data_IF_438370801494
#
_entry.id   IF_438370801494
#
_cell.length_a   1.000
_cell.length_b   1.000
_cell.length_c   1.000
_cell.angle_alpha   90.00
_cell.angle_beta   90.00
_cell.angle_gamma   90.00
#
_symmetry.space_group_name_H-M   'P 1'
#
loop_
_entity.id
_entity.type
_entity.pdbx_description
1 polymer ?
#
# COMPACT_ATOMS: atom_id res chain seq x y z
N UNK A 1 8.03 -29.09 17.79
CA UNK A 1 8.19 -28.50 17.10
C UNK A 1 7.70 -29.09 15.19
N UNK A 2 7.85 -30.56 15.54
CA UNK A 2 7.31 -31.03 14.17
C UNK A 2 5.56 -30.85 14.27
N UNK A 3 4.55 -31.27 15.38
CA UNK A 3 3.44 -31.00 15.20
C UNK A 3 2.85 -29.78 15.18
N UNK A 4 3.35 -28.60 15.40
CA UNK A 4 3.21 -27.33 15.04
C UNK A 4 3.34 -27.00 13.22
N UNK A 5 3.79 -27.28 12.96
CA UNK A 5 4.49 -27.45 11.45
C UNK A 5 3.60 -28.00 10.83
N UNK A 6 2.91 -29.21 11.04
CA UNK A 6 1.92 -30.28 10.67
C UNK A 6 0.46 -29.72 10.56
N UNK A 7 0.51 -28.71 11.88
CA UNK A 7 -0.57 -28.11 11.83
C UNK A 7 -1.25 -26.84 11.09
N UNK A 8 0.07 -26.08 10.78
CA UNK A 8 0.40 -24.77 10.22
C UNK A 8 0.03 -25.17 8.55
N UNK A 9 0.34 -26.56 7.94
CA UNK A 9 0.35 -26.68 7.04
C UNK A 9 -0.87 -27.09 6.67
N UNK A 10 -1.48 -28.03 7.64
CA UNK A 10 -3.09 -28.30 7.77
C UNK A 10 -3.55 -27.34 7.44
N UNK A 11 -3.66 -25.86 8.22
CA UNK A 11 -4.63 -24.68 8.56
C UNK A 11 -4.47 -24.54 6.41
N UNK A 12 -3.01 -23.82 6.52
CA UNK A 12 -2.63 -23.22 5.05
C UNK A 12 -3.79 -24.50 3.97
N UNK A 13 -3.64 -25.69 3.67
CA UNK A 13 -4.46 -26.45 2.98
C UNK A 13 -5.83 -26.17 2.85
N UNK A 14 -6.68 -26.65 4.49
CA UNK A 14 -7.74 -26.15 4.42
C UNK A 14 -8.16 -24.74 4.34
N UNK A 15 -7.61 -23.39 4.47
CA UNK A 15 -7.72 -22.58 4.02
C UNK A 15 -7.91 -22.21 2.36
N UNK A 16 -6.74 -22.95 1.78
CA UNK A 16 -6.91 -23.24 -0.11
C UNK A 16 -8.24 -23.78 -0.18
N UNK A 17 -8.83 -24.80 0.52
CA UNK A 17 -9.75 -26.07 -0.04
C UNK A 17 -11.12 -25.00 0.23
N UNK A 18 -11.09 -24.06 0.98
CA UNK A 18 -12.28 -23.75 1.21
C UNK A 18 -12.98 -22.33 0.51
N UNK A 19 -12.05 -21.71 0.01
CA UNK A 19 -12.34 -21.24 -1.21
C UNK A 19 -13.57 -21.42 -2.08
N UNK A 20 -14.62 -21.02 -2.42
CA UNK A 20 -15.79 -21.44 -3.35
C UNK A 20 -15.10 -21.29 -4.48
N UNK A 21 -14.93 -22.10 -5.62
CA UNK A 21 -14.79 -21.85 -6.93
C UNK A 21 -16.38 -21.50 -7.22
N UNK A 22 -16.72 -20.36 -6.91
CA UNK A 22 -18.05 -19.67 -7.61
C UNK A 22 -17.94 -19.67 -9.03
N UNK A 23 -18.52 -20.25 -9.92
CA UNK A 23 -18.03 -20.68 -11.35
C UNK A 23 -19.21 -18.94 -11.55
N UNK A 24 -18.41 -17.85 -12.41
CA UNK A 24 -18.36 -17.53 -12.71
C UNK A 24 -20.24 -17.19 -13.65
N UNK A 25 -21.18 -16.71 -12.77
CA UNK A 25 -22.15 -16.46 -13.24
C UNK A 25 -22.33 -15.16 -14.14
N UNK A 26 -22.52 -14.79 -15.01
CA UNK A 26 -22.19 -13.95 -16.31
C UNK A 26 -23.61 -12.66 -16.05
N UNK A 27 -23.59 -12.59 -14.62
CA UNK A 27 -24.93 -11.60 -14.48
C UNK A 27 -23.54 -10.22 -14.37
N UNK A 28 -24.15 -9.05 -15.36
CA UNK A 28 -23.69 -7.55 -15.44
C UNK A 28 -23.83 -7.16 -13.59
N UNK A 29 -22.32 -7.50 -13.55
CA UNK A 29 -22.20 -6.86 -12.02
C UNK A 29 -22.07 -5.29 -12.20
N UNK A 30 -23.18 -4.88 -12.13
CA UNK A 30 -23.37 -3.29 -11.92
C UNK A 30 -22.60 -3.79 -10.41
N UNK A 31 -20.76 -3.04 -10.50
CA UNK A 31 -20.36 -3.31 -9.33
C UNK A 31 -20.95 -2.02 -8.29
N UNK A 32 -20.78 -2.54 -6.83
CA UNK A 32 -20.32 -1.67 -6.06
C UNK A 32 -19.59 -0.30 -6.25
N UNK A 33 -20.07 0.75 -6.81
CA UNK A 33 -19.39 1.83 -6.99
C UNK A 33 -18.31 1.95 -5.81
N UNK A 34 -17.21 1.68 -5.54
CA UNK A 34 -16.30 2.24 -4.46
C UNK A 34 -15.73 3.66 -4.37
N UNK A 35 -15.94 4.72 -3.54
CA UNK A 35 -15.29 6.04 -3.22
C UNK A 35 -14.06 5.65 -3.32
N UNK A 36 -13.51 6.84 -2.91
CA UNK A 36 -12.06 6.99 -2.40
C UNK A 36 -11.03 6.10 -2.89
N UNK A 37 -11.39 5.64 -4.25
CA UNK A 37 -10.26 5.06 -4.75
C UNK A 37 -8.72 5.38 -4.86
N UNK A 38 -8.59 6.43 -4.80
CA UNK A 38 -7.01 6.96 -4.53
C UNK A 38 -6.67 6.33 -3.12
N UNK A 39 -7.05 6.01 -1.96
CA UNK A 39 -6.39 4.62 -1.16
C UNK A 39 -5.94 3.51 -1.91
N UNK A 40 -6.40 3.29 -2.97
CA UNK A 40 -5.56 1.58 -4.11
C UNK A 40 -4.55 2.53 -4.30
N UNK A 41 -3.53 3.53 -4.59
CA UNK A 41 -2.90 3.57 -5.08
C UNK A 41 -1.31 3.40 -4.56
N UNK A 42 -0.71 2.52 -5.22
CA UNK A 42 0.79 2.33 -4.21
C UNK A 42 1.84 3.76 -4.09
N UNK A 43 2.00 3.59 -2.43
CA UNK A 43 2.47 4.76 -1.94
C UNK A 43 3.64 3.94 -1.39
N UNK A 44 5.37 4.79 -2.38
CA UNK A 44 6.47 4.53 -1.46
C UNK A 44 7.17 3.29 -2.64
N UNK A 45 8.71 3.44 -3.04
CA UNK A 45 9.29 2.88 -3.92
C UNK A 45 9.45 1.58 -3.81
N UNK A 46 9.48 1.03 -2.13
CA UNK A 46 9.59 -0.28 -1.93
C UNK A 46 8.11 -0.97 -2.14
N UNK A 47 7.67 -0.94 -1.69
CA UNK A 47 6.50 -1.69 -1.99
C UNK A 47 5.70 -1.29 -3.53
N UNK A 48 6.29 -0.32 -4.44
CA UNK A 48 5.87 -0.63 -6.13
C UNK A 48 6.72 -1.79 -6.45
N UNK A 49 8.00 -1.76 -6.14
CA UNK A 49 9.22 -2.43 -6.71
C UNK A 49 8.70 -3.95 -6.35
N UNK A 50 8.19 -4.12 -5.31
CA UNK A 50 7.54 -5.60 -4.66
C UNK A 50 5.93 -5.91 -5.51
N UNK A 51 5.94 -5.21 -6.03
CA UNK A 51 4.42 -5.64 -6.84
C UNK A 51 3.38 -6.04 -5.56
N UNK A 52 3.57 -4.91 -4.80
CA UNK A 52 2.87 -4.68 -3.61
C UNK A 52 2.61 -5.90 -2.52
N UNK A 53 3.35 -6.38 -2.58
CA UNK A 53 3.59 -7.67 -1.51
C UNK A 53 4.47 -7.39 -0.23
N UNK A 54 4.19 -6.25 0.32
CA UNK A 54 4.51 -5.68 1.29
C UNK A 54 3.91 -5.98 2.65
N UNK A 55 2.61 -6.54 2.94
CA UNK A 55 2.03 -6.64 4.53
C UNK A 55 2.86 -8.11 5.61
N UNK A 56 3.76 -9.14 4.63
CA UNK A 56 4.45 -9.69 5.72
C UNK A 56 6.41 -8.54 5.96
N UNK A 57 6.36 -7.53 4.86
CA UNK A 57 7.64 -6.79 5.32
C UNK A 57 7.61 -6.24 6.25
N UNK A 58 8.74 -5.47 6.53
CA UNK A 58 8.76 -4.21 7.12
C UNK A 58 9.33 -2.63 6.50
N UNK A 59 9.57 -1.69 7.47
CA UNK A 59 10.24 -0.89 6.59
C UNK A 59 9.16 0.42 7.31
N UNK A 60 9.47 1.86 6.67
CA UNK A 60 9.07 3.10 6.49
C UNK A 60 7.52 3.40 6.25
N UNK A 61 7.39 2.57 4.78
CA UNK A 61 6.13 2.60 3.91
C UNK A 61 4.96 1.70 4.46
N UNK A 62 5.40 0.90 5.63
CA UNK A 62 4.34 0.20 6.52
C UNK A 62 3.20 1.07 6.74
N UNK A 63 4.02 2.01 6.99
CA UNK A 63 2.54 3.33 7.87
C UNK A 63 1.36 3.22 6.52
N UNK A 64 1.65 3.00 4.98
CA UNK A 64 0.69 3.30 4.03
C UNK A 64 0.30 1.97 3.63
N UNK A 65 1.17 0.98 4.17
CA UNK A 65 0.38 -0.70 4.17
C UNK A 65 0.16 -1.63 4.67
N UNK A 66 1.13 -2.20 6.09
CA UNK A 66 0.68 -2.87 7.56
C UNK A 66 1.30 -2.00 8.29
N UNK A 67 0.98 -1.28 9.22
CA UNK A 67 1.29 -0.71 10.61
C UNK A 67 1.89 -1.92 11.41
N UNK A 68 2.06 -2.82 11.30
CA UNK A 68 2.77 -3.90 12.16
C UNK A 68 4.25 -3.74 11.71
N UNK A 69 4.12 -3.89 10.52
CA UNK A 69 5.51 -3.67 9.69
C UNK A 69 6.72 -2.46 10.59
N UNK A 70 5.92 -1.36 11.24
CA UNK A 70 6.71 -0.11 11.63
C UNK A 70 7.36 -0.80 12.92
N UNK A 71 7.04 -1.79 13.70
CA UNK A 71 7.87 -2.26 14.51
C UNK A 71 8.94 -2.75 14.66
N UNK A 72 9.79 -2.64 13.11
CA UNK A 72 10.93 -2.66 12.38
C UNK A 72 12.24 -1.33 12.60
N UNK A 73 11.28 -0.60 12.79
CA UNK A 73 11.73 0.80 12.89
C UNK A 73 12.48 0.58 13.57
N UNK A 74 13.53 1.43 14.39
CA UNK A 74 14.42 1.09 15.13
C UNK A 74 14.75 2.31 15.89
N UNK A 75 14.75 3.49 14.62
CA UNK A 75 15.80 4.77 15.18
C UNK A 75 14.47 5.71 14.32
N UNK A 76 14.11 7.00 14.97
CA UNK A 76 13.25 8.09 14.31
C UNK A 76 13.56 8.45 12.98
N UNK A 77 12.63 8.53 12.36
CA UNK A 77 12.83 9.26 10.84
C UNK A 77 11.72 9.98 10.33
N UNK A 78 12.14 10.51 9.01
CA UNK A 78 11.56 11.68 8.64
C UNK A 78 11.76 10.65 7.38
N UNK A 79 10.77 10.42 6.26
CA UNK A 79 10.60 10.23 5.02
C UNK A 79 9.86 11.04 4.21
N UNK A 80 10.08 10.65 2.88
CA UNK A 80 9.23 11.76 2.07
C UNK A 80 9.59 10.25 0.80
N UNK A 81 7.83 10.79 -0.26
CA UNK A 81 7.66 9.51 -1.02
C UNK A 81 7.31 10.72 -2.09
N UNK A 82 7.95 10.17 -3.80
CA UNK A 82 6.95 10.75 -4.29
C UNK A 82 6.73 10.03 -5.63
N UNK A 83 5.92 9.93 -6.20
CA UNK A 83 4.99 8.87 -7.80
C UNK A 83 4.06 9.53 -8.64
N UNK A 84 4.39 9.48 -9.88
CA UNK A 84 3.36 9.59 -10.20
C UNK A 84 2.35 8.90 -11.23
N UNK A 85 1.89 8.30 -10.43
CA UNK A 85 0.43 7.61 -10.61
C UNK A 85 -0.30 8.20 -12.01
N UNK A 86 -0.49 7.13 -13.03
CA UNK A 86 -1.53 7.33 -14.23
C UNK A 86 -2.27 8.21 -13.87
N UNK A 87 -3.13 8.44 -12.84
CA UNK A 87 -4.14 9.45 -12.26
C UNK A 87 -3.79 10.70 -11.89
N UNK A 88 -2.08 10.94 -11.98
CA UNK A 88 -1.71 12.49 -11.38
C UNK A 88 -0.37 12.34 -10.47
N UNK A 89 -0.74 12.93 -9.41
CA UNK A 89 1.09 13.27 -9.14
C UNK A 89 0.90 12.97 -7.32
N UNK A 90 1.54 11.96 -6.91
CA UNK A 90 0.97 11.90 -5.01
C UNK A 90 2.59 11.96 -4.65
N UNK A 91 2.03 12.66 -3.89
CA UNK A 91 3.46 13.35 -2.50
C UNK A 91 2.52 12.75 -1.18
N UNK A 92 3.46 12.09 -0.64
CA UNK A 92 3.33 11.43 1.00
C UNK A 92 4.66 12.39 1.75
N UNK A 93 4.84 12.45 2.57
CA UNK A 93 5.57 12.20 3.98
C UNK A 93 5.24 11.07 5.22
N UNK A 94 6.04 11.05 5.92
CA UNK A 94 6.02 10.17 7.30
C UNK A 94 6.82 10.76 8.64
N UNK A 95 6.56 10.65 9.30
CA UNK A 95 7.45 11.06 10.32
C UNK A 95 7.16 10.37 11.90
N UNK A 96 8.29 9.35 11.74
CA UNK A 96 8.12 7.92 12.78
C UNK A 96 8.92 8.40 14.27
N UNK A 97 8.30 8.19 14.77
CA UNK A 97 9.20 8.11 16.55
C UNK A 97 9.49 6.57 17.05
N UNK A 98 10.42 5.82 16.86
CA UNK A 98 11.04 5.14 17.85
C UNK A 98 10.88 4.86 19.01
N UNK A 99 10.42 4.44 19.63
CA UNK A 99 10.33 4.31 21.48
C UNK A 99 10.37 3.16 21.57
N UNK A 100 12.04 2.64 22.39
CA UNK A 100 12.46 1.06 23.02
C UNK A 100 11.57 0.73 23.71
N UNK A 101 10.86 0.03 23.47
CA UNK A 101 9.88 -1.26 24.74
C UNK A 101 8.13 -0.46 24.46
N UNK A 102 7.75 0.48 23.68
CA UNK A 102 6.55 1.29 23.26
C UNK A 102 6.02 0.66 22.03
N UNK A 103 7.20 0.91 21.27
CA UNK A 103 7.24 0.37 19.66
C UNK A 103 7.26 1.65 19.02
N UNK A 104 6.79 1.66 17.78
CA UNK A 104 6.06 3.08 16.94
C UNK A 104 5.40 3.64 16.86
N UNK A 105 5.38 4.87 16.73
CA UNK A 105 4.49 5.91 16.55
C UNK A 105 4.65 6.56 15.30
N UNK A 106 3.87 7.26 14.57
CA UNK A 106 3.91 7.46 13.52
C UNK A 106 2.54 8.75 12.69
N UNK A 107 3.04 9.53 11.96
CA UNK A 107 2.31 10.82 11.14
C UNK A 107 2.54 11.15 10.09
N UNK A 108 1.67 10.54 9.19
CA UNK A 108 1.66 10.90 7.33
C UNK A 108 1.00 11.45 7.08
N UNK A 109 0.90 11.88 5.57
CA UNK A 109 0.45 12.55 4.91
C UNK A 109 0.84 12.34 3.52
N UNK A 110 -0.38 12.28 2.50
CA UNK A 110 -0.32 12.03 1.21
C UNK A 110 -1.41 13.18 0.66
N UNK A 111 -0.52 13.48 -0.29
CA UNK A 111 -1.00 14.11 -1.60
C UNK A 111 -1.59 13.90 -2.71
N UNK A 112 -2.66 13.39 -3.51
CA UNK A 112 -2.64 13.29 -4.84
C UNK A 112 -3.38 14.49 -5.26
N UNK A 113 -2.59 15.19 -6.18
CA UNK A 113 -3.18 15.83 -7.50
C UNK A 113 -3.49 15.54 -8.69
N UNK A 114 -4.46 15.54 -8.78
CA UNK A 114 -5.20 15.47 -10.54
C UNK A 114 -5.09 16.64 -11.67
N UNK A 115 -4.59 17.18 -10.80
CA UNK A 115 -4.04 18.63 -11.71
C UNK A 115 -5.22 19.36 -11.94
N UNK A 116 -5.46 20.56 -13.05
CA UNK A 116 -6.31 21.60 -13.37
C UNK A 116 -6.76 21.19 -14.70
N UNK A 117 -8.19 21.39 -14.58
CA UNK A 117 -8.66 21.14 -16.25
C UNK A 117 -9.19 22.48 -16.54
N UNK A 118 -9.18 22.85 -17.62
CA UNK A 118 -10.03 24.17 -18.58
C UNK A 118 -11.00 23.67 -18.28
N UNK A 119 -12.47 25.05 -18.03
CA UNK A 119 -13.54 24.95 -18.33
C UNK A 119 -13.80 25.71 -19.51
N UNK A 120 -14.24 25.40 -20.52
CA UNK A 120 -14.57 25.92 -21.61
C UNK A 120 -15.83 25.94 -22.11
N UNK A 121 -16.01 27.26 -22.60
CA UNK A 121 -17.56 27.25 -23.52
C UNK A 121 -17.65 26.13 -24.44
N UNK A 122 -18.70 26.25 -25.40
CA UNK A 122 -19.06 25.86 -26.53
C UNK A 122 -18.33 26.29 -27.40
N UNK A 123 -17.74 27.42 -27.66
CA UNK A 123 -16.76 28.28 -28.58
C UNK A 123 -15.02 28.00 -28.57
N UNK A 124 -15.04 27.02 -27.37
CA UNK A 124 -13.69 27.10 -27.04
C UNK A 124 -12.78 28.22 -25.88
N UNK A 125 -13.16 29.16 -25.40
CA UNK A 125 -12.61 30.25 -24.66
C UNK A 125 -13.03 30.25 -23.13
N UNK A 126 -11.78 29.93 -22.90
CA UNK A 126 -11.73 29.29 -21.22
C UNK A 126 -12.48 30.11 -20.40
N UNK A 127 -13.33 29.69 -19.55
CA UNK A 127 -13.97 30.26 -18.58
C UNK A 127 -13.59 29.84 -17.08
N UNK A 128 -12.77 29.34 -16.99
CA UNK A 128 -12.71 28.82 -15.61
C UNK A 128 -11.32 27.76 -15.50
N UNK A 129 -11.05 27.29 -14.15
CA UNK A 129 -10.41 25.55 -14.39
C UNK A 129 -11.06 25.20 -13.09
N UNK A 130 -10.33 23.75 -13.32
CA UNK A 130 -11.60 22.61 -11.87
C UNK A 130 -10.06 21.75 -11.53
N UNK A 131 -9.39 22.15 -10.37
CA UNK A 131 -8.50 21.29 -9.58
C UNK A 131 -9.51 20.42 -9.11
N UNK A 132 -8.80 18.88 -8.96
CA UNK A 132 -9.43 17.73 -8.26
C UNK A 132 -8.06 17.44 -7.25
N UNK A 133 -8.12 17.35 -5.95
CA UNK A 133 -7.17 16.57 -4.79
C UNK A 133 -7.65 16.20 -4.03
N UNK A 134 -7.00 14.93 -3.83
CA UNK A 134 -7.00 13.83 -2.46
C UNK A 134 -5.97 13.81 -1.30
N UNK A 135 -6.45 14.22 -0.23
CA UNK A 135 -5.41 14.08 0.92
C UNK A 135 -5.74 13.13 1.90
N UNK A 136 -5.03 12.45 2.19
CA UNK A 136 -5.13 11.14 3.29
C UNK A 136 -4.00 11.72 4.46
N UNK A 137 -4.63 11.98 5.66
CA UNK A 137 -3.59 12.13 6.72
C UNK A 137 -3.92 10.66 7.55
N UNK A 138 -2.99 9.68 8.33
CA UNK A 138 -2.85 8.89 9.05
C UNK A 138 -2.23 9.69 10.40
N UNK A 139 -2.26 8.34 11.36
CA UNK A 139 -1.74 8.40 12.57
C UNK A 139 -1.61 7.02 12.58
N UNK A 140 -0.26 6.26 13.01
CA UNK A 140 -0.29 4.85 13.24
C UNK A 140 0.39 4.76 14.60
N UNK A 141 0.15 3.79 14.82
CA UNK A 141 0.77 2.78 16.35
C UNK A 141 1.05 1.57 16.05
N UNK A 142 2.36 1.21 16.30
CA UNK A 142 2.52 0.13 16.26
C UNK A 142 3.43 -0.78 17.65
N UNK A 143 2.87 -1.52 17.47
CA UNK A 143 3.84 -2.52 18.95
C UNK A 143 4.27 -3.83 18.82
N UNK A 144 5.27 -4.45 19.47
CA UNK A 144 5.55 -5.86 19.73
C UNK A 144 4.72 -6.37 20.45
N UNK A 145 3.47 -7.12 20.64
CA UNK A 145 3.12 -7.95 21.44
C UNK A 145 3.73 -8.94 22.48
N UNK A 146 4.05 -10.13 21.49
CA UNK A 146 4.76 -11.01 22.15
C UNK A 146 6.63 -11.04 20.91
N UNK A 147 7.59 -11.86 21.82
CA UNK A 147 8.81 -12.35 20.71
C UNK A 147 7.94 -12.52 18.92
N UNK A 148 7.06 -12.98 18.42
CA UNK A 148 7.05 -13.58 17.58
C UNK A 148 5.67 -13.18 17.13
N UNK A 149 4.94 -11.67 17.86
CA UNK A 149 3.91 -11.13 17.35
C UNK A 149 3.65 -9.82 17.11
N UNK A 150 3.56 -9.06 16.00
CA UNK A 150 3.79 -7.38 16.11
C UNK A 150 2.62 -6.97 15.44
N UNK A 151 1.75 -6.11 15.91
CA UNK A 151 0.30 -5.34 15.89
C UNK A 151 0.43 -4.05 15.22
N UNK A 152 -0.12 -3.84 14.69
CA UNK A 152 -0.38 -2.09 14.12
C UNK A 152 -1.80 -1.95 13.84
N UNK A 153 -1.93 -0.46 13.84
CA UNK A 153 -3.11 0.16 13.51
C UNK A 153 -2.86 1.54 13.09
N UNK A 154 -3.54 2.04 12.35
CA UNK A 154 -3.56 3.04 11.52
C UNK A 154 -5.22 3.83 11.82
N UNK A 155 -4.93 5.07 12.40
CA UNK A 155 -6.41 6.11 12.08
C UNK A 155 -6.23 6.38 11.13
N UNK A 156 -7.22 7.05 9.90
CA UNK A 156 -6.74 7.92 8.51
C UNK A 156 -8.33 8.85 8.78
N UNK A 157 -7.71 10.40 8.37
CA UNK A 157 -8.41 11.21 7.62
C UNK A 157 -8.68 11.34 6.00
N UNK A 158 -9.60 10.93 5.75
CA UNK A 158 -9.42 10.85 4.51
C UNK A 158 -10.48 12.01 3.29
N UNK A 159 -9.76 12.83 2.65
CA UNK A 159 -10.71 14.06 2.24
C UNK A 159 -10.36 14.31 0.47
N UNK A 160 -11.44 14.47 0.01
CA UNK A 160 -11.57 14.91 -1.38
C UNK A 160 -12.01 16.23 -1.46
N UNK A 161 -11.32 17.06 -2.47
CA UNK A 161 -11.69 18.71 -2.79
C UNK A 161 -11.11 19.08 -3.86
N UNK A 162 -12.82 19.49 -4.87
CA UNK A 162 -13.09 19.84 -5.94
C UNK A 162 -12.58 21.87 -5.91
N UNK A 163 -11.65 22.10 -6.21
CA UNK A 163 -11.91 23.39 -6.18
C UNK A 163 -12.31 24.22 -7.53
N UNK A 164 -13.13 25.13 -7.48
CA UNK A 164 -13.12 25.94 -9.33
C UNK A 164 -12.42 27.24 -8.97
N UNK A 165 -12.17 27.82 -10.04
CA UNK A 165 -11.59 28.99 -10.24
C UNK A 165 -12.02 29.92 -11.28
N UNK A 166 -13.06 30.89 -11.64
CA UNK A 166 -13.25 31.94 -12.80
C UNK A 166 -15.02 31.36 -12.79
N UNK A 167 -15.58 31.07 -13.95
CA UNK A 167 -16.98 31.14 -14.07
C UNK A 167 -17.49 29.02 -14.34
N UNK A 168 -17.77 29.07 -13.09
CA UNK A 168 -18.29 27.52 -12.83
C UNK A 168 -19.33 27.11 -12.30
N UNK A 169 -19.79 26.55 -12.80
CA UNK A 169 -21.34 25.98 -12.37
C UNK A 169 -21.60 25.39 -10.88
N UNK A 170 -20.29 24.92 -9.93
CA UNK A 170 -20.07 25.00 -8.75
C UNK A 170 -19.06 25.91 -8.18
N UNK A 171 -19.18 26.06 -7.02
CA UNK A 171 -18.21 26.89 -6.26
C UNK A 171 -17.04 26.06 -5.84
N UNK A 172 -16.78 24.67 -5.83
CA UNK A 172 -16.16 23.48 -5.64
C UNK A 172 -17.41 22.56 -4.56
N UNK A 173 -16.88 21.17 -4.07
CA UNK A 173 -17.25 20.24 -3.12
C UNK A 173 -15.65 19.69 -2.39
N UNK A 174 -16.11 19.74 -1.30
CA UNK A 174 -15.01 19.15 -0.38
C UNK A 174 -16.11 17.88 0.45
N UNK A 175 -15.13 16.85 0.35
CA UNK A 175 -16.20 15.04 1.03
C UNK A 175 -14.93 14.94 2.24
N UNK A 176 -15.33 14.89 3.30
CA UNK A 176 -14.45 14.18 4.13
C UNK A 176 -14.85 12.83 5.16
N UNK A 177 -14.61 12.07 5.30
CA UNK A 177 -14.62 10.46 6.10
C UNK A 177 -13.49 10.15 6.75
N UNK A 178 -13.94 9.15 7.42
CA UNK A 178 -12.38 8.41 8.04
C UNK A 178 -12.53 6.96 8.56
N UNK A 179 -11.04 6.77 8.04
CA UNK A 179 -10.94 5.12 7.61
C UNK A 179 -10.03 4.60 9.06
N UNK A 180 -9.99 3.20 9.28
CA UNK A 180 -9.23 2.37 10.15
C UNK A 180 -8.28 1.52 9.22
N UNK A 181 -7.31 1.13 9.56
CA UNK A 181 -6.40 -0.20 9.45
C UNK A 181 -5.96 -1.11 10.81
N UNK A 182 -6.18 -2.37 10.52
CA UNK A 182 -5.47 -3.29 11.59
C UNK A 182 -4.43 -3.64 10.83
N UNK A 183 -3.46 -4.30 11.65
CA UNK A 183 -2.27 -5.06 11.04
C UNK A 183 -1.91 -6.09 12.02
N UNK A 184 -0.99 -6.89 11.78
CA UNK A 184 -0.62 -8.19 12.22
C UNK A 184 0.35 -8.74 11.39
N UNK A 185 1.63 -8.84 12.04
CA UNK A 185 2.52 -10.21 11.31
C UNK A 185 3.23 -10.67 12.62
N UNK A 186 3.23 -12.45 11.86
CA UNK A 186 3.81 -13.15 12.84
C UNK A 186 5.12 -13.59 12.26
N UNK A 187 6.09 -13.92 13.24
CA UNK A 187 7.35 -14.34 12.92
C UNK A 187 7.53 -15.81 13.53
N UNK A 188 7.11 -16.49 13.20
CA UNK A 188 7.72 -18.19 13.55
C UNK A 188 9.04 -18.36 13.40
N UNK A 189 10.12 -17.44 12.89
CA UNK A 189 11.09 -17.61 12.92
C UNK A 189 11.89 -16.64 12.28
N UNK A 190 13.44 -16.28 12.34
CA UNK A 190 13.95 -15.48 10.95
C UNK A 190 13.98 -15.65 9.76
N UNK A 191 13.56 -16.83 9.37
CA UNK A 191 13.63 -17.20 8.06
C UNK A 191 11.93 -16.68 7.31
N UNK A 192 10.51 -17.16 8.81
CA UNK A 192 9.62 -16.83 7.54
C UNK A 192 8.53 -15.51 8.73
N UNK A 193 8.10 -14.76 7.66
CA UNK A 193 6.90 -14.04 8.04
C UNK A 193 5.72 -14.10 7.28
N UNK A 194 4.72 -13.64 9.08
CA UNK A 194 3.30 -14.07 8.26
C UNK A 194 2.57 -12.62 8.77
N UNK A 195 2.01 -12.05 7.45
CA UNK A 195 1.04 -10.73 7.62
C UNK A 195 -0.47 -10.75 7.35
N UNK A 196 -0.96 -10.74 7.99
CA UNK A 196 -2.26 -10.01 7.44
C UNK A 196 -2.67 -8.39 8.03
N UNK A 197 -3.99 -8.12 7.35
CA UNK A 197 -4.43 -7.02 7.26
C UNK A 197 -5.62 -6.65 7.04
N UNK A 198 -6.12 -5.87 7.90
CA UNK A 198 -7.47 -5.30 7.26
C UNK A 198 -6.96 -3.55 6.98
N UNK A 199 -7.96 -2.75 5.64
CA UNK A 199 -7.63 -1.69 5.36
C UNK A 199 -8.72 -1.11 4.75
N UNK A 200 -8.58 -0.23 5.16
CA UNK A 200 -9.66 1.21 4.70
C UNK A 200 -11.66 1.07 5.10
N UNK A 201 -10.88 0.40 6.34
CA UNK A 201 -12.72 0.24 7.13
C UNK A 201 -13.27 1.53 7.67
N UNK A 202 -14.37 1.80 7.41
CA UNK A 202 -14.71 3.17 7.75
C UNK A 202 -15.88 3.01 7.04
N UNK A 203 -16.82 4.44 7.56
CA UNK A 203 -18.04 4.87 7.05
C UNK A 203 -18.05 5.12 5.66
N UNK A 204 -19.22 4.94 5.06
CA UNK A 204 -19.73 5.15 3.67
C UNK A 204 -18.88 6.90 3.17
N UNK A 205 -18.44 7.23 1.86
CA UNK A 205 -17.31 8.50 1.68
C UNK A 205 -18.97 9.29 0.88
N UNK A 206 -19.05 9.75 1.61
CA UNK A 206 -20.11 11.08 0.71
C UNK A 206 -19.76 12.57 0.13
N UNK A 207 -20.33 12.27 -1.01
CA UNK A 207 -19.23 13.34 -1.76
C UNK A 207 -21.21 14.63 -1.93
N UNK A 208 -21.58 13.96 -2.45
CA UNK A 208 -23.09 14.75 -2.94
C UNK A 208 -23.89 15.25 -1.99
N UNK A 209 -24.74 13.48 -1.38
CA UNK A 209 -25.25 13.56 -0.60
C UNK A 209 -25.18 12.69 -0.19
N UNK A 210 -26.40 12.07 1.23
CA UNK A 210 -26.11 10.27 1.88
C UNK A 210 -26.49 9.77 0.89
N UNK A 211 -27.69 10.10 0.47
CA UNK A 211 -28.05 8.83 -0.39
C UNK A 211 -27.28 8.05 -1.98
N UNK A 212 -26.38 8.86 -2.36
CA UNK A 212 -25.40 8.69 -2.92
C UNK A 212 -23.62 8.51 -2.49
N UNK A 213 -23.77 7.78 -1.18
CA UNK A 213 -22.51 7.83 -0.49
C UNK A 213 -22.22 6.39 -0.36
N UNK A 214 -20.73 6.23 -1.53
CA UNK A 214 -20.07 5.20 -1.47
C UNK A 214 -19.22 4.41 -0.58
N UNK A 215 -19.29 3.34 -0.75
CA UNK A 215 -18.56 2.81 0.26
C UNK A 215 -16.71 3.23 0.16
N UNK A 216 -16.01 2.79 1.83
CA UNK A 216 -14.97 3.15 1.39
C UNK A 216 -14.43 1.29 0.70
N UNK A 217 -12.82 1.79 -0.24
CA UNK A 217 -12.30 0.33 -0.34
C UNK A 217 -11.69 -0.48 0.24
N UNK A 218 -12.50 -0.45 0.69
CA UNK A 218 -12.21 -1.71 2.36
C UNK A 218 -11.66 -3.12 1.64
N UNK A 219 -10.04 -3.34 2.02
CA UNK A 219 -9.21 -4.83 1.36
C UNK A 219 -9.08 -5.51 2.77
N UNK A 220 -9.24 -6.77 2.32
CA UNK A 220 -8.36 -7.89 3.23
C UNK A 220 -7.15 -8.46 2.79
N UNK A 221 -5.91 -8.39 3.22
CA UNK A 221 -5.20 -8.89 2.72
C UNK A 221 -4.12 -10.12 3.73
N UNK A 222 -3.96 -11.53 3.30
CA UNK A 222 -2.61 -11.58 4.03
C UNK A 222 -1.78 -12.77 3.20
N UNK A 223 -0.52 -12.67 3.49
CA UNK A 223 0.44 -12.54 3.01
C UNK A 223 1.46 -13.61 3.46
N UNK A 224 2.66 -14.28 2.88
CA UNK A 224 3.83 -14.85 3.63
C UNK A 224 5.01 -14.26 2.78
N UNK A 225 6.34 -13.72 3.74
CA UNK A 225 7.48 -14.03 3.27
C UNK A 225 8.07 -15.14 3.81
N UNK A 226 9.46 -15.46 2.44
CA UNK A 226 10.57 -16.09 3.57
C UNK A 226 11.51 -15.83 3.08
N UNK A 227 12.94 -15.75 4.02
CA UNK A 227 14.28 -15.79 3.65
C UNK A 227 14.88 -16.79 2.90
N UNK A 228 14.88 -16.59 1.38
CA UNK A 228 15.34 -17.70 0.71
C UNK A 228 16.78 -17.78 0.40
N UNK A 229 17.73 -17.07 0.54
CA UNK A 229 19.41 -16.89 0.88
C UNK A 229 19.69 -17.04 2.44
N UNK A 230 18.93 -17.26 3.39
CA UNK A 230 18.83 -18.13 4.74
C UNK A 230 19.42 -19.72 4.33
N UNK A 231 19.07 -20.06 3.00
CA UNK A 231 18.78 -21.58 2.92
C UNK A 231 20.11 -21.72 2.29
N UNK A 232 21.08 -21.05 1.64
CA UNK A 232 22.26 -21.05 0.86
C UNK A 232 23.46 -20.56 1.68
N UNK A 233 23.26 -19.94 3.02
CA UNK A 233 23.99 -19.49 3.38
C UNK A 233 23.80 -18.71 5.09
N UNK A 234 24.08 -18.43 5.71
CA UNK A 234 24.46 -17.56 7.17
C UNK A 234 24.87 -16.63 7.20
N UNK A 235 25.63 -15.92 6.00
CA UNK A 235 25.86 -14.86 6.09
C UNK A 235 25.02 -13.39 6.31
N UNK A 236 24.77 -13.03 7.89
CA UNK A 236 24.10 -12.06 8.06
C UNK A 236 24.25 -10.85 6.96
N UNK A 237 25.01 -10.92 6.06
CA UNK A 237 25.20 -9.28 5.19
C UNK A 237 24.40 -9.12 4.03
N UNK A 238 23.75 -10.79 3.75
CA UNK A 238 23.14 -11.27 2.54
C UNK A 238 21.59 -11.95 2.85
N UNK A 239 20.63 -11.13 2.27
CA UNK A 239 19.18 -11.39 2.56
C UNK A 239 18.73 -11.33 0.68
N UNK A 240 17.93 -12.34 1.18
CA UNK A 240 16.74 -12.43 0.12
C UNK A 240 15.30 -12.88 0.28
N UNK A 241 14.37 -12.41 0.36
CA UNK A 241 12.90 -12.19 0.68
C UNK A 241 11.94 -12.63 -0.27
N UNK A 242 11.59 -13.60 -0.33
CA UNK A 242 10.52 -13.64 -1.33
C UNK A 242 9.23 -13.50 -0.87
N UNK A 243 8.06 -12.60 -1.25
CA UNK A 243 7.07 -12.91 -0.44
C UNK A 243 5.83 -12.65 -1.91
N UNK A 244 4.58 -13.59 -0.90
CA UNK A 244 3.30 -13.63 -2.11
C UNK A 244 2.01 -13.48 -0.92
N UNK A 245 1.31 -12.22 -1.35
CA UNK A 245 0.33 -11.89 -0.69
C UNK A 245 -0.75 -11.67 -2.07
N UNK A 246 -1.94 -12.12 -1.11
CA UNK A 246 -3.41 -12.34 -1.41
C UNK A 246 -3.89 -11.50 -1.30
N UNK A 247 -4.91 -10.35 -1.81
CA UNK A 247 -5.76 -9.62 -1.62
C UNK A 247 -7.03 -9.53 -2.00
N UNK A 248 -8.29 -9.37 -1.52
CA UNK A 248 -9.77 -9.35 -1.88
C UNK A 248 -10.86 -8.09 -1.25
N UNK A 249 -11.41 -7.92 -1.51
CA UNK A 249 -12.40 -6.44 -1.51
C UNK A 249 -12.94 -7.54 -0.12
N UNK A 250 -13.65 -6.79 0.97
CA UNK A 250 -14.12 -7.09 2.14
C UNK A 250 -15.60 -6.81 2.08
N UNK A 251 -16.41 -5.86 1.95
CA UNK A 251 -17.74 -5.70 1.43
C UNK A 251 -18.09 -6.21 0.21
N UNK A 252 -17.01 -6.89 -0.33
CA UNK A 252 -17.73 -7.78 -1.93
C UNK A 252 -16.58 -8.60 -2.19
N UNK A 253 -16.50 -9.88 -1.59
CA UNK A 253 -15.30 -10.81 -1.86
C UNK A 253 -15.64 -11.49 -3.31
N UNK A 254 -14.56 -12.25 -3.68
CA UNK A 254 -14.34 -13.21 -5.39
C UNK A 254 -13.82 -12.12 -6.18
N UNK A 255 -12.77 -10.97 -5.91
CA UNK A 255 -11.99 -10.44 -6.63
C UNK A 255 -10.40 -10.46 -6.27
N UNK A 256 -10.04 -11.66 -5.85
CA UNK A 256 -9.09 -11.78 -5.78
C UNK A 256 -7.53 -11.27 -6.40
N UNK A 257 -6.67 -10.37 -6.08
CA UNK A 257 -5.35 -10.43 -6.53
C UNK A 257 -4.87 -10.69 -6.11
N UNK A 258 -3.36 -11.11 -6.76
CA UNK A 258 -2.16 -11.73 -6.25
C UNK A 258 -0.81 -10.67 -6.62
N UNK A 259 -0.36 -10.50 -5.73
CA UNK A 259 1.21 -9.92 -5.37
C UNK A 259 2.32 -10.87 -5.03
N UNK A 260 3.52 -10.50 -5.90
CA UNK A 260 4.58 -11.30 -5.66
C UNK A 260 5.57 -10.10 -5.80
N UNK A 261 6.47 -10.71 -4.80
CA UNK A 261 7.98 -9.52 -4.79
C UNK A 261 8.73 -10.74 -3.91
N UNK A 262 9.65 -10.03 -4.35
CA UNK A 262 11.61 -10.44 -4.24
C UNK A 262 12.23 -9.29 -3.39
N UNK A 263 12.92 -9.34 -3.01
CA UNK A 263 14.32 -8.69 -2.31
C UNK A 263 15.67 -8.82 -1.75
N UNK A 264 16.44 -8.66 -2.77
CA UNK A 264 18.03 -9.07 -2.51
C UNK A 264 18.47 -8.04 -1.81
N UNK A 265 19.32 -8.40 -0.36
CA UNK A 265 19.77 -7.01 0.59
C UNK A 265 21.26 -7.94 0.69
N UNK A 266 22.20 -6.82 0.24
CA UNK A 266 23.88 -6.99 0.37
C UNK A 266 23.99 -5.91 1.36
N UNK A 267 24.93 -5.95 2.39
CA UNK A 267 25.35 -4.96 3.39
C UNK A 267 24.10 -4.86 3.82
N UNK A 268 24.72 -4.57 5.78
CA UNK A 268 23.67 -4.31 7.13
C UNK A 268 24.15 -3.06 7.40
N UNK A 269 24.58 -2.30 7.93
CA UNK A 269 24.54 -0.86 7.96
C UNK A 269 24.53 0.40 6.61
N UNK A 270 25.52 -0.39 5.78
CA UNK A 270 25.31 0.05 4.39
C UNK A 270 25.10 -1.14 3.41
N UNK A 271 23.93 -0.59 2.51
CA UNK A 271 23.08 -1.77 1.69
C UNK A 271 22.37 -1.34 0.64
N UNK A 272 22.85 -2.25 -0.19
CA UNK A 272 22.23 -2.50 -1.31
C UNK A 272 20.81 -3.44 -1.53
N UNK A 273 19.39 -2.49 -2.63
CA UNK A 273 18.29 -3.36 -2.37
C UNK A 273 18.08 -3.39 -3.91
N UNK A 274 18.36 -4.55 -4.09
CA UNK A 274 17.56 -5.16 -5.52
C UNK A 274 16.17 -5.87 -5.75
N UNK A 275 14.81 -5.56 -6.23
CA UNK A 275 13.66 -5.40 -5.81
C UNK A 275 12.90 -6.05 -7.17
N UNK A 276 12.07 -6.50 -7.16
CA UNK A 276 11.08 -6.96 -8.24
C UNK A 276 10.32 -7.77 -8.07
N UNK A 277 9.12 -7.49 -8.71
CA UNK A 277 7.61 -7.98 -8.19
C UNK A 277 6.97 -7.65 -9.16
N UNK A 278 5.31 -8.74 -8.96
CA UNK A 278 4.49 -8.95 -10.02
C UNK A 278 3.36 -8.55 -9.56
N UNK A 279 1.85 -8.34 -9.99
CA UNK A 279 1.32 -8.19 -9.92
C UNK A 279 -0.15 -9.02 -10.92
N UNK A 280 -1.01 -9.48 -10.20
CA UNK A 280 -1.93 -10.38 -11.00
C UNK A 280 -3.72 -10.48 -10.74
N UNK A 281 -4.64 -10.30 -11.51
CA UNK A 281 -5.76 -10.19 -11.00
C UNK A 281 -6.54 -8.67 -10.36
N UNK A 282 -5.31 -7.96 -10.21
CA UNK A 282 -5.65 -6.28 -9.35
C UNK A 282 -6.90 -5.69 -10.51
N UNK A 283 -8.15 -5.63 -10.23
CA UNK A 283 -9.20 -4.73 -10.96
C UNK A 283 -8.63 -3.47 -10.81
N UNK A 284 -8.12 -3.05 -9.74
CA UNK A 284 -7.60 -1.89 -9.76
C UNK A 284 -6.50 -0.85 -9.85
N UNK A 285 -5.66 -1.78 -10.72
CA UNK A 285 -4.24 -2.26 -11.41
C UNK A 285 -3.59 -2.54 -12.44
N UNK A 286 -3.11 -2.23 -13.12
CA UNK A 286 -2.37 -2.55 -14.43
C UNK A 286 -1.84 -4.03 -14.26
N UNK A 287 -1.87 -5.24 -14.19
CA UNK A 287 -1.06 -6.71 -14.29
C UNK A 287 0.76 -6.00 -14.66
N UNK A 288 1.26 -6.88 -14.22
CA UNK A 288 2.53 -6.53 -14.58
C UNK A 288 3.93 -6.59 -13.68
N UNK A 289 4.78 -6.75 -14.23
CA UNK A 289 5.97 -6.44 -13.81
C UNK A 289 6.40 -4.97 -12.99
N UNK A 290 7.00 -4.98 -11.82
CA UNK A 290 8.14 -4.26 -11.46
C UNK A 290 9.15 -4.27 -10.92
N UNK A 291 9.85 -3.05 -11.30
CA UNK A 291 11.31 -3.55 -10.48
C UNK A 291 11.72 -1.92 -9.55
N UNK A 292 12.84 -2.62 -8.77
CA UNK A 292 13.52 -1.43 -8.24
C UNK A 292 14.83 -1.60 -7.72
N UNK A 293 15.34 -0.30 -6.99
CA UNK A 293 16.73 -0.14 -6.50
C UNK A 293 16.45 0.20 -4.99
N UNK A 294 17.45 0.03 -4.22
CA UNK A 294 17.58 0.77 -3.07
C UNK A 294 18.76 0.88 -2.44
N UNK A 295 19.33 1.94 -1.64
CA UNK A 295 20.62 2.07 -1.03
C UNK A 295 20.70 2.79 0.27
N UNK A 296 21.10 2.25 0.96
CA UNK A 296 21.37 2.53 2.15
C UNK A 296 22.30 3.08 2.80
N UNK A 297 22.79 4.25 3.24
CA UNK A 297 23.67 4.88 3.49
C UNK A 297 23.95 5.75 4.05
N UNK A 298 24.35 5.67 5.79
CA UNK A 298 24.53 5.94 7.59
C UNK A 298 23.39 5.78 7.78
N UNK A 299 22.91 7.26 7.53
CA UNK A 299 21.58 7.53 8.10
C UNK A 299 20.80 7.95 7.01
N UNK A 300 20.78 7.88 5.93
CA UNK A 300 20.09 8.01 4.70
C UNK A 300 19.35 6.75 4.09
N UNK A 301 18.66 6.55 2.87
CA UNK A 301 18.06 5.60 2.62
C UNK A 301 17.37 6.36 1.49
N UNK A 302 17.57 5.58 0.26
CA UNK A 302 17.07 5.93 -0.77
C UNK A 302 16.52 5.00 -1.82
N UNK A 303 15.49 4.97 -2.23
CA UNK A 303 14.61 3.80 -3.13
C UNK A 303 13.86 4.47 -4.36
N UNK A 304 14.03 3.63 -5.40
CA UNK A 304 13.81 4.12 -6.71
C UNK A 304 12.70 2.90 -7.46
N UNK A 305 11.64 2.97 -7.95
CA UNK A 305 11.01 1.92 -8.39
C UNK A 305 10.00 2.25 -9.48
N UNK A 306 9.97 1.29 -10.47
CA UNK A 306 9.54 1.49 -11.56
C UNK A 306 8.21 0.57 -11.95
N UNK A 307 6.98 0.51 -12.51
CA UNK A 307 5.96 -0.02 -12.73
C UNK A 307 6.69 -0.59 -14.70
N UNK A 308 6.78 -1.59 -14.71
CA UNK A 308 6.82 -2.30 -16.23
C UNK A 308 5.70 -2.88 -17.27
N UNK A 309 4.30 -2.45 -16.27
CA UNK A 309 3.36 -2.36 -17.17
C UNK A 309 2.73 -1.49 -17.53
N UNK A 310 1.84 -1.99 -18.85
CA UNK A 310 1.31 -0.33 -19.59
C UNK A 310 -0.03 -0.34 -19.43
N UNK A 311 -0.55 0.58 -19.21
CA UNK A 311 -1.72 1.02 -19.02
C UNK A 311 -2.63 0.43 -20.58
N UNK A 312 -3.65 -0.41 -20.60
CA UNK A 312 -4.98 -0.96 -21.29
C UNK A 312 -5.35 0.74 -21.35
N UNK A 313 -5.74 1.69 -21.20
CA UNK A 313 -6.24 2.49 -21.35
C UNK A 313 -5.73 3.77 -21.92
N UNK A 314 -4.60 4.13 -21.59
CA UNK A 314 -3.57 5.33 -22.46
C UNK A 314 -2.42 4.67 -23.29
N UNK A 315 -1.88 3.54 -23.23
CA UNK A 315 -0.50 2.73 -23.94
C UNK A 315 0.30 3.43 -23.01
N UNK A 316 0.53 3.99 -21.71
CA UNK A 316 1.42 4.45 -21.17
C UNK A 316 1.88 4.03 -19.81
N UNK A 317 3.24 3.59 -19.70
CA UNK A 317 3.77 2.90 -18.49
C UNK A 317 3.97 4.48 -17.34
N UNK A 318 3.46 3.77 -15.99
CA UNK A 318 3.54 4.51 -14.49
C UNK A 318 5.60 5.20 -14.33
N UNK A 319 5.10 6.57 -14.56
CA UNK A 319 6.60 7.22 -14.38
C UNK A 319 7.31 6.10 -13.32
N UNK A 320 8.38 7.13 -12.56
CA UNK A 320 9.17 6.70 -11.43
C UNK A 320 8.52 7.08 -10.21
N UNK A 321 8.91 5.96 -9.28
CA UNK A 321 8.41 6.08 -7.78
C UNK A 321 9.86 6.43 -6.92
N UNK A 322 10.05 7.41 -6.04
CA UNK A 322 10.85 7.75 -5.44
C UNK A 322 10.36 7.90 -3.90
N UNK A 323 11.18 7.00 -3.20
CA UNK A 323 11.44 7.18 -1.06
C UNK A 323 12.53 7.54 -1.09
N UNK A 324 12.87 8.74 -0.16
CA UNK A 324 13.90 9.08 0.62
C UNK A 324 13.67 9.42 2.40
N UNK A 325 14.85 8.47 3.04
CA UNK A 325 14.10 8.49 4.03
C UNK A 325 15.45 9.20 5.30
N UNK A 326 15.64 9.74 5.94
CA UNK A 326 16.05 10.08 7.17
C UNK A 326 16.45 9.84 8.54
N UNK A 327 17.51 8.96 9.23
CA UNK A 327 17.43 8.44 10.53
C UNK A 327 17.93 9.41 11.43
N UNK A 328 17.12 9.85 12.40
CA UNK A 328 18.26 10.34 13.73
C UNK A 328 17.56 9.95 14.91
#
# INVERSE_FOLDING_TARGET
MHAFRNLLALLLLTLCAALPLSAQDEGEDLGSTEGALFLLLPVGAKAVSLGRAMTPLDGPESAFWNPAGLVAVRESQVVLLRGDPLAGTSTAFSVLWAHPGLGTLGVSYQLLDIGSQAITDIDGNELGSLSVRDHLGVVSAAAQLLESVRLGVNLKIVQFRRSCRGICPDAGTTATTYAFDAGLQILPSERLRIGAMLAHVGPRYQVLNADQADPLPARARLAVAYNLISLLTDDEELGGWLSVEVQDRLLNPGSLSLYLGTELTAGVAEAIFLRAGYVLGDLDQEDGARVGLGFRYERFDLSIAKSLAVSTLTGETEPVHVTFSIRF
#
